data_IF_454662815988
#
_entry.id   IF_454662815988
#
_cell.length_a   1.000
_cell.length_b   1.000
_cell.length_c   1.000
_cell.angle_alpha   90.00
_cell.angle_beta   90.00
_cell.angle_gamma   90.00
#
_symmetry.space_group_name_H-M   'P 1'
#
loop_
_entity.id
_entity.type
_entity.pdbx_description
1 polymer ?
#
# COMPACT_ATOMS: atom_id res chain seq x y z
N UNK A 1 -8.81 -10.40 2.02
CA UNK A 1 -9.98 -9.42 1.53
C UNK A 1 -9.36 -7.67 1.41
N UNK A 2 -9.88 -7.10 0.57
CA UNK A 2 -9.54 -5.61 0.03
C UNK A 2 -10.81 -5.17 0.49
N UNK A 3 -10.84 -3.75 0.54
CA UNK A 3 -11.89 -2.89 0.76
C UNK A 3 -11.70 -1.93 0.15
N UNK A 4 -12.88 -1.27 -0.77
CA UNK A 4 -12.87 -0.55 -1.17
C UNK A 4 -14.28 0.82 -0.87
N UNK A 5 -13.39 1.87 -0.16
CA UNK A 5 -14.58 2.73 0.02
C UNK A 5 -14.78 3.82 -0.92
N UNK A 6 -16.52 4.28 -1.21
CA UNK A 6 -16.98 5.16 -2.09
C UNK A 6 -17.70 6.08 -1.51
N UNK A 7 -17.15 7.49 -2.02
CA UNK A 7 -17.97 8.68 -1.80
C UNK A 7 -19.35 9.00 -2.44
N UNK A 8 -20.31 9.03 -2.40
CA UNK A 8 -21.03 9.42 -3.21
C UNK A 8 -21.47 11.06 -3.19
N UNK A 9 -21.21 11.65 -4.41
CA UNK A 9 -21.72 13.41 -3.79
C UNK A 9 -22.68 13.62 -3.71
N UNK A 10 -23.15 14.71 -3.08
CA UNK A 10 -24.40 15.21 -2.44
C UNK A 10 -24.83 15.48 -4.11
N UNK A 11 -26.47 15.76 -4.61
CA UNK A 11 -26.66 15.90 -5.34
C UNK A 11 -26.89 17.42 -5.29
N UNK A 12 -26.43 17.80 -6.78
CA UNK A 12 -26.38 19.36 -6.96
C UNK A 12 -27.45 19.98 -6.51
N UNK A 13 -27.67 21.23 -6.02
CA UNK A 13 -28.93 21.56 -5.55
C UNK A 13 -29.84 21.98 -6.82
N UNK A 14 -31.18 21.29 -7.04
CA UNK A 14 -31.91 21.78 -8.38
C UNK A 14 -31.49 23.43 -8.38
N UNK A 15 -31.80 23.93 -10.00
CA UNK A 15 -31.61 25.19 -9.53
C UNK A 15 -33.38 25.95 -9.55
N UNK A 16 -33.51 26.51 -8.40
CA UNK A 16 -34.75 27.19 -8.22
C UNK A 16 -35.05 27.73 -9.44
N UNK A 17 -36.20 27.53 -10.67
CA UNK A 17 -37.31 28.61 -10.93
C UNK A 17 -37.79 29.54 -10.28
N UNK A 18 -37.03 30.19 -10.09
CA UNK A 18 -37.47 31.95 -9.20
C UNK A 18 -38.02 32.60 -10.31
N UNK A 19 -39.15 32.83 -10.90
CA UNK A 19 -39.27 34.33 -11.02
C UNK A 19 -39.11 35.26 -10.52
N UNK A 20 -38.55 36.27 -11.86
CA UNK A 20 -38.19 37.47 -11.21
C UNK A 20 -38.14 38.74 -12.40
N UNK A 21 -39.29 39.28 -12.84
CA UNK A 21 -38.73 40.50 -13.81
C UNK A 21 -38.02 41.78 -13.56
N UNK A 22 -37.52 42.26 -14.42
CA UNK A 22 -37.23 43.48 -14.83
C UNK A 22 -35.86 43.44 -16.06
N UNK A 23 -36.09 44.89 -16.61
CA UNK A 23 -36.27 45.50 -17.57
C UNK A 23 -35.39 46.04 -18.41
N UNK A 24 -36.13 46.65 -19.73
CA UNK A 24 -35.42 46.94 -20.72
C UNK A 24 -35.33 48.39 -20.38
N UNK A 25 -33.69 48.85 -20.43
CA UNK A 25 -33.28 50.28 -21.19
C UNK A 25 -31.88 50.43 -21.58
N UNK A 26 -31.50 51.14 -22.99
CA UNK A 26 -30.61 51.34 -24.04
C UNK A 26 -29.12 51.94 -23.15
N UNK A 27 -28.14 51.66 -23.88
CA UNK A 27 -27.52 52.61 -24.24
C UNK A 27 -26.06 52.77 -25.01
N UNK A 28 -25.88 53.12 -26.26
CA UNK A 28 -24.58 53.64 -26.38
C UNK A 28 -23.92 52.67 -27.34
N UNK A 29 -23.64 52.98 -29.10
CA UNK A 29 -22.90 52.84 -30.30
C UNK A 29 -21.86 53.86 -30.02
N UNK A 30 -20.32 53.80 -30.77
CA UNK A 30 -20.14 53.11 -31.85
C UNK A 30 -18.95 52.27 -33.00
N UNK A 31 -19.23 51.31 -33.90
CA UNK A 31 -19.13 51.30 -34.99
C UNK A 31 -17.19 51.39 -35.47
N UNK A 32 -16.37 50.47 -35.91
CA UNK A 32 -16.88 50.08 -37.66
C UNK A 32 -16.32 48.99 -38.07
N UNK A 33 -16.99 48.54 -39.31
CA UNK A 33 -16.84 47.29 -40.08
C UNK A 33 -15.97 47.78 -41.41
N UNK A 34 -15.21 46.17 -41.88
CA UNK A 34 -14.42 46.08 -43.11
C UNK A 34 -13.54 44.96 -43.20
N UNK A 35 -13.68 44.23 -44.21
CA UNK A 35 -14.42 43.86 -45.27
C UNK A 35 -13.94 42.43 -46.21
N UNK A 36 -14.29 41.52 -47.40
CA UNK A 36 -14.13 39.86 -47.59
C UNK A 36 -12.97 40.44 -48.69
N UNK A 37 -12.76 39.00 -49.32
CA UNK A 37 -12.17 38.75 -50.68
C UNK A 37 -11.49 37.33 -50.45
N UNK A 38 -11.30 36.63 -52.06
CA UNK A 38 -11.81 35.36 -52.63
C UNK A 38 -10.15 34.75 -52.26
N UNK A 39 -10.73 33.59 -52.48
CA UNK A 39 -10.45 32.62 -53.34
C UNK A 39 -8.57 32.54 -54.38
N UNK A 40 -8.30 31.34 -54.23
CA UNK A 40 -7.72 30.35 -55.56
C UNK A 40 -6.91 29.15 -55.24
N UNK A 41 -6.84 28.20 -55.86
CA UNK A 41 -5.86 26.92 -55.99
C UNK A 41 -5.02 26.79 -57.01
N UNK A 42 -4.16 25.57 -57.35
CA UNK A 42 -3.91 24.43 -57.06
C UNK A 42 -1.82 23.88 -57.19
N UNK A 43 -2.55 22.72 -56.80
CA UNK A 43 -0.97 22.05 -56.39
C UNK A 43 0.01 21.79 -57.52
N UNK A 44 1.50 21.44 -57.51
CA UNK A 44 1.99 19.87 -56.74
C UNK A 44 3.41 20.03 -57.25
N UNK A 45 4.27 19.36 -56.34
CA UNK A 45 5.22 17.70 -56.68
C UNK A 45 6.92 17.99 -55.95
N UNK A 46 6.91 16.89 -55.23
CA UNK A 46 8.66 16.82 -55.12
C UNK A 46 9.08 15.64 -53.80
N UNK A 47 9.13 14.15 -54.28
CA UNK A 47 10.13 13.36 -53.46
C UNK A 47 11.29 13.41 -54.49
N UNK A 48 12.51 12.63 -54.22
CA UNK A 48 12.43 11.51 -52.42
C UNK A 48 13.83 11.92 -51.82
N UNK A 49 14.45 11.28 -51.11
CA UNK A 49 15.39 10.33 -49.59
C UNK A 49 16.59 10.58 -50.90
N UNK A 50 18.29 10.14 -49.75
CA UNK A 50 18.01 9.92 -48.88
C UNK A 50 19.08 10.13 -47.65
N UNK A 51 20.07 9.20 -46.69
CA UNK A 51 20.91 8.77 -46.07
C UNK A 51 21.06 9.09 -44.50
N UNK A 52 21.37 8.00 -43.81
CA UNK A 52 22.17 7.48 -42.69
C UNK A 52 23.15 8.26 -41.18
N UNK A 53 22.64 7.70 -40.58
CA UNK A 53 24.14 7.52 -39.11
C UNK A 53 24.08 8.62 -38.11
N UNK A 54 23.54 7.70 -37.27
CA UNK A 54 24.33 7.66 -35.74
C UNK A 54 24.82 9.23 -34.56
N UNK A 55 23.85 8.69 -33.35
CA UNK A 55 23.91 9.73 -32.04
C UNK A 55 23.36 9.31 -31.18
N UNK A 56 23.48 8.31 -30.69
CA UNK A 56 22.85 8.28 -29.51
C UNK A 56 23.35 8.80 -27.97
N UNK A 57 23.02 9.91 -27.70
CA UNK A 57 23.41 10.47 -25.92
C UNK A 57 22.26 11.09 -25.77
N UNK A 58 21.96 10.80 -24.29
CA UNK A 58 20.72 10.75 -23.53
C UNK A 58 19.95 12.06 -23.21
N UNK A 59 18.71 12.17 -22.67
CA UNK A 59 17.63 13.53 -22.59
C UNK A 59 17.75 13.38 -21.34
N UNK A 60 17.64 14.33 -20.49
CA UNK A 60 17.43 14.68 -19.36
C UNK A 60 15.84 14.33 -18.79
N UNK A 61 15.72 13.72 -17.62
CA UNK A 61 14.75 13.89 -16.87
C UNK A 61 14.24 14.84 -16.69
N UNK A 62 12.64 15.15 -16.43
CA UNK A 62 11.54 16.13 -16.42
C UNK A 62 11.84 16.34 -15.05
N UNK A 63 11.96 16.95 -13.93
CA UNK A 63 11.67 17.38 -12.23
C UNK A 63 10.84 18.28 -12.57
N UNK A 64 9.78 17.91 -12.08
CA UNK A 64 8.59 18.65 -12.60
C UNK A 64 7.26 18.47 -11.24
N UNK A 65 7.60 19.24 -10.15
CA UNK A 65 6.03 19.48 -9.43
C UNK A 65 5.18 18.66 -9.73
N UNK A 66 4.10 18.60 -9.69
CA UNK A 66 2.52 18.13 -10.17
C UNK A 66 1.61 19.33 -9.64
N UNK A 67 2.00 21.19 -10.16
CA UNK A 67 1.31 21.82 -10.20
C UNK A 67 -0.27 21.49 -10.00
N UNK A 68 -1.77 22.03 -9.53
CA UNK A 68 -2.97 21.49 -9.08
C UNK A 68 -3.62 21.94 -10.62
N UNK A 69 -3.52 20.61 -11.15
CA UNK A 69 -4.31 20.76 -12.39
C UNK A 69 -6.01 20.91 -12.48
N UNK A 70 -5.99 22.05 -12.99
CA UNK A 70 -7.77 22.53 -12.77
C UNK A 70 -8.23 21.21 -13.05
N UNK A 71 -9.66 21.15 -11.60
CA UNK A 71 -11.20 20.40 -12.16
C UNK A 71 -11.69 20.67 -13.11
N UNK A 72 -11.22 19.31 -13.47
CA UNK A 72 -12.64 18.83 -14.51
C UNK A 72 -13.90 18.64 -13.78
N UNK A 73 -14.98 19.22 -14.39
CA UNK A 73 -16.07 19.56 -13.82
C UNK A 73 -16.51 17.85 -14.31
N UNK A 74 -16.58 17.22 -13.62
CA UNK A 74 -16.70 15.23 -13.67
C UNK A 74 -17.85 15.39 -12.24
N UNK A 75 -19.27 14.73 -12.82
CA UNK A 75 -20.38 14.14 -11.59
C UNK A 75 -20.10 13.35 -11.00
N UNK A 76 -18.91 12.64 -10.67
CA UNK A 76 -17.88 10.87 -10.57
C UNK A 76 -17.63 11.26 -9.02
N UNK A 77 -18.74 10.04 -8.88
CA UNK A 77 -18.30 9.46 -7.23
C UNK A 77 -16.84 8.66 -7.46
N UNK A 78 -16.37 9.25 -6.16
CA UNK A 78 -14.73 9.07 -5.78
C UNK A 78 -14.96 7.61 -4.92
N UNK A 79 -13.45 6.77 -5.52
CA UNK A 79 -13.57 5.27 -4.93
C UNK A 79 -11.35 5.67 -4.46
N UNK A 80 -11.59 4.70 -3.26
CA UNK A 80 -10.05 4.90 -2.81
C UNK A 80 -10.43 3.30 -1.96
N UNK A 81 -9.16 2.60 -1.92
CA UNK A 81 -8.61 1.48 -0.96
C UNK A 81 -9.04 2.27 -0.10
N UNK A 82 -9.20 1.40 1.09
CA UNK A 82 -10.01 1.21 2.46
C UNK A 82 -9.11 0.62 3.65
N UNK A 83 -7.86 -0.34 2.94
CA UNK A 83 -7.31 -0.67 4.14
C UNK A 83 -7.42 -2.08 4.15
N UNK A 84 -6.42 -2.93 5.18
CA UNK A 84 -6.56 -4.23 5.14
C UNK A 84 -7.94 -4.52 5.84
N UNK A 85 -8.66 -3.71 7.17
CA UNK A 85 -9.20 -4.16 7.94
C UNK A 85 -10.15 -3.01 8.77
N UNK A 86 -10.89 -1.87 7.97
CA UNK A 86 -11.05 -0.83 7.90
C UNK A 86 -12.72 -1.41 9.23
N UNK A 87 -12.58 -2.19 9.39
CA UNK A 87 -14.02 -2.57 10.02
C UNK A 87 -13.74 -3.11 11.30
N UNK A 88 -12.70 -2.92 11.99
CA UNK A 88 -12.24 -2.48 13.02
C UNK A 88 -12.00 -1.49 14.17
N UNK A 89 -12.78 -0.55 13.20
CA UNK A 89 -12.84 0.83 13.41
C UNK A 89 -14.49 1.36 13.51
N UNK A 90 -15.15 0.32 13.20
CA UNK A 90 -16.55 0.07 12.85
C UNK A 90 -17.35 -0.06 14.21
N UNK A 91 -18.99 0.26 14.19
CA UNK A 91 -19.41 -0.34 15.34
C UNK A 91 -21.34 0.14 14.61
N UNK A 92 -22.13 -0.96 15.24
CA UNK A 92 -23.32 -1.18 15.00
C UNK A 92 -23.95 0.24 14.80
N UNK A 93 -24.88 0.83 14.30
CA UNK A 93 -26.15 2.10 14.50
C UNK A 93 -26.51 1.26 15.81
N UNK A 94 -26.89 2.34 16.44
CA UNK A 94 -27.90 2.28 17.77
C UNK A 94 -29.22 2.95 17.62
N UNK A 95 -30.06 2.03 18.48
CA UNK A 95 -31.39 2.49 18.04
C UNK A 95 -31.92 3.87 17.67
N UNK A 96 -31.37 4.69 18.33
CA UNK A 96 -31.60 6.07 18.22
C UNK A 96 -30.87 6.69 17.46
N UNK A 97 -30.17 6.29 16.58
CA UNK A 97 -29.54 6.83 15.06
C UNK A 97 -29.91 6.31 14.24
N UNK A 98 -30.75 5.23 14.33
CA UNK A 98 -31.48 4.37 13.01
C UNK A 98 -32.47 5.64 12.32
N UNK A 99 -33.44 6.60 13.05
CA UNK A 99 -34.37 7.19 12.05
C UNK A 99 -33.81 8.61 11.40
N UNK A 100 -32.69 8.81 12.07
CA UNK A 100 -31.80 9.62 11.22
C UNK A 100 -30.91 9.72 10.37
N UNK A 101 -30.35 8.37 10.05
CA UNK A 101 -29.78 7.71 9.22
C UNK A 101 -30.82 7.41 7.98
N UNK A 102 -31.92 6.58 8.71
CA UNK A 102 -33.04 6.54 7.23
C UNK A 102 -33.30 7.17 6.23
N UNK A 103 -33.18 8.66 6.81
CA UNK A 103 -33.25 9.94 6.07
C UNK A 103 -32.19 10.00 4.89
N UNK A 104 -31.28 10.06 4.89
CA UNK A 104 -29.99 10.13 4.14
C UNK A 104 -30.28 9.25 3.04
N UNK A 105 -30.53 7.44 3.98
CA UNK A 105 -31.25 6.62 3.06
C UNK A 105 -32.51 6.68 2.21
N UNK A 106 -32.76 7.87 1.97
CA UNK A 106 -33.98 8.11 0.85
C UNK A 106 -33.26 9.35 0.15
N UNK A 107 -31.93 9.58 0.18
CA UNK A 107 -31.85 11.03 -0.73
C UNK A 107 -30.61 10.47 -1.81
N UNK A 108 -30.18 9.51 -1.73
CA UNK A 108 -28.96 9.76 -2.55
C UNK A 108 -28.12 8.54 -3.19
N UNK A 109 -28.37 7.21 -2.92
CA UNK A 109 -27.93 6.20 -3.32
C UNK A 109 -28.43 5.50 -3.91
N UNK A 110 -30.21 5.26 -4.83
CA UNK A 110 -30.78 4.29 -5.50
C UNK A 110 -30.70 4.87 -6.83
N UNK A 111 -29.33 5.40 -7.62
CA UNK A 111 -29.31 5.82 -8.96
C UNK A 111 -28.11 5.40 -9.26
N UNK A 112 -26.57 5.08 -8.15
CA UNK A 112 -25.54 4.19 -8.56
C UNK A 112 -25.03 2.78 -8.74
N UNK A 113 -24.82 2.66 -9.75
CA UNK A 113 -23.80 1.17 -9.73
C UNK A 113 -22.63 1.41 -8.85
N UNK A 114 -22.78 1.18 -7.45
CA UNK A 114 -22.01 1.07 -6.76
C UNK A 114 -20.60 0.29 -6.66
N UNK A 115 -21.16 -1.27 -7.19
CA UNK A 115 -20.94 -2.76 -7.45
C UNK A 115 -19.65 -2.19 -8.36
N UNK A 116 -20.34 -2.09 -9.46
CA UNK A 116 -19.39 -1.64 -11.09
C UNK A 116 -18.22 -0.71 -10.69
N UNK A 117 -18.85 0.45 -9.80
CA UNK A 117 -17.82 1.29 -9.38
C UNK A 117 -16.33 0.74 -8.62
N UNK A 118 -16.67 -0.51 -7.55
CA UNK A 118 -15.72 -0.91 -6.89
C UNK A 118 -14.90 -1.85 -7.79
N UNK A 119 -16.03 -2.63 -8.46
CA UNK A 119 -15.07 -3.58 -9.17
C UNK A 119 -13.79 -2.96 -10.27
N UNK A 120 -14.25 -2.44 -10.80
CA UNK A 120 -14.02 -1.50 -11.64
C UNK A 120 -12.75 -0.59 -10.92
N UNK A 121 -12.42 0.41 -9.90
CA UNK A 121 -11.41 0.43 -9.42
C UNK A 121 -10.47 -0.25 -8.60
N UNK A 122 -11.02 -1.54 -8.04
CA UNK A 122 -10.42 -2.72 -8.10
C UNK A 122 -9.22 -3.55 -9.31
N UNK A 123 -10.14 -4.02 -10.18
CA UNK A 123 -9.30 -4.02 -11.05
C UNK A 123 -8.02 -3.46 -11.69
N UNK A 124 -8.40 -1.88 -11.75
CA UNK A 124 -7.43 -1.07 -11.49
C UNK A 124 -6.41 -0.67 -11.11
N UNK A 125 -6.49 -0.37 -9.98
CA UNK A 125 -5.76 -0.34 -8.72
C UNK A 125 -5.18 -1.44 -8.01
N UNK A 126 -5.56 -2.04 -7.49
CA UNK A 126 -5.82 -3.12 -6.58
C UNK A 126 -5.14 -4.81 -6.76
N UNK A 127 -5.95 -4.99 -8.05
CA UNK A 127 -5.69 -6.15 -8.70
C UNK A 127 -4.09 -6.06 -9.33
N UNK A 128 -3.68 -5.49 -9.65
CA UNK A 128 -2.23 -4.88 -10.44
C UNK A 128 -1.23 -5.14 -9.17
N UNK A 129 -1.41 -4.34 -8.12
CA UNK A 129 -0.53 -4.01 -6.81
C UNK A 129 -0.34 -5.61 -6.04
N UNK A 130 -1.79 -6.32 -5.72
CA UNK A 130 -1.74 -7.59 -5.29
C UNK A 130 -0.96 -8.65 -5.79
N UNK A 131 -0.91 -8.60 -7.21
CA UNK A 131 -0.42 -9.45 -8.59
C UNK A 131 0.96 -9.14 -8.33
N UNK A 132 1.61 -8.48 -8.17
CA UNK A 132 3.05 -7.95 -8.21
C UNK A 132 3.80 -8.49 -6.90
N UNK A 133 3.17 -8.38 -5.43
CA UNK A 133 3.07 -8.39 -4.13
C UNK A 133 3.41 -10.11 -4.26
N UNK A 134 2.47 -10.62 -4.67
CA UNK A 134 2.25 -12.33 -4.76
C UNK A 134 3.14 -12.96 -6.02
N UNK A 135 4.04 -11.99 -7.06
CA UNK A 135 4.88 -12.48 -8.01
C UNK A 135 5.89 -12.22 -7.90
N UNK A 136 6.40 -11.18 -6.84
CA UNK A 136 7.78 -11.33 -6.28
C UNK A 136 8.14 -12.23 -5.44
N UNK A 137 6.94 -12.42 -4.63
CA UNK A 137 7.57 -13.81 -3.35
C UNK A 137 7.50 -14.86 -3.70
N UNK A 138 6.71 -15.16 -4.96
CA UNK A 138 6.68 -16.38 -5.65
C UNK A 138 7.80 -16.96 -5.95
N UNK A 139 8.26 -15.62 -7.01
CA UNK A 139 9.16 -15.73 -8.15
C UNK A 139 10.71 -15.95 -6.66
N UNK A 140 10.81 -15.18 -5.78
CA UNK A 140 11.81 -15.60 -5.11
C UNK A 140 12.03 -16.79 -4.26
N UNK A 141 10.85 -17.32 -4.16
CA UNK A 141 11.25 -18.92 -3.47
C UNK A 141 11.27 -19.59 -4.95
N UNK A 142 10.43 -19.74 -5.86
CA UNK A 142 10.81 -20.59 -6.70
C UNK A 142 12.54 -20.53 -7.15
N UNK A 143 12.56 -19.28 -7.30
CA UNK A 143 14.16 -19.68 -7.69
C UNK A 143 15.34 -20.13 -7.13
N UNK A 144 14.87 -19.91 -5.37
CA UNK A 144 15.70 -20.43 -4.22
C UNK A 144 15.21 -21.60 -4.48
N UNK A 145 14.41 -22.50 -4.76
CA UNK A 145 13.97 -24.09 -4.96
C UNK A 145 14.65 -24.39 -6.40
N UNK A 146 14.63 -23.55 -6.75
CA UNK A 146 15.37 -24.29 -8.38
C UNK A 146 16.64 -24.40 -8.51
N UNK A 147 17.23 -23.45 -7.60
CA UNK A 147 19.11 -23.54 -6.94
C UNK A 147 19.35 -24.62 -6.47
N UNK A 148 18.84 -24.76 -5.66
CA UNK A 148 18.79 -26.08 -4.60
C UNK A 148 18.33 -27.39 -4.95
N UNK A 149 17.44 -27.53 -5.93
CA UNK A 149 16.97 -28.48 -6.83
C UNK A 149 18.26 -29.14 -7.88
N UNK A 150 18.94 -27.81 -8.75
CA UNK A 150 19.55 -28.27 -9.75
C UNK A 150 21.04 -28.46 -8.84
N UNK A 151 21.44 -28.22 -7.79
CA UNK A 151 22.38 -28.11 -7.09
C UNK A 151 22.64 -29.73 -6.63
N UNK A 152 21.67 -29.94 -6.36
CA UNK A 152 21.37 -31.44 -5.67
C UNK A 152 21.30 -32.68 -6.44
N UNK A 153 20.41 -32.20 -7.63
CA UNK A 153 20.76 -33.42 -8.84
C UNK A 153 21.54 -33.52 -9.71
N UNK A 154 21.72 -32.23 -9.91
CA UNK A 154 23.82 -32.32 -10.71
C UNK A 154 24.23 -33.33 -9.97
N UNK A 155 24.94 -32.80 -8.70
CA UNK A 155 25.15 -34.13 -8.13
C UNK A 155 25.17 -35.40 -7.89
N UNK A 156 24.06 -35.64 -7.98
CA UNK A 156 23.79 -37.07 -8.07
C UNK A 156 23.81 -37.50 -9.05
N UNK A 157 23.59 -36.51 -10.54
CA UNK A 157 23.68 -37.18 -11.67
C UNK A 157 25.09 -37.08 -12.15
N UNK A 158 26.15 -36.40 -11.80
CA UNK A 158 27.62 -36.40 -12.01
C UNK A 158 27.74 -38.16 -11.19
N UNK A 159 27.81 -38.02 -9.88
CA UNK A 159 28.02 -39.41 -9.32
C UNK A 159 27.38 -40.47 -10.16
N UNK A 160 26.06 -40.73 -10.19
CA UNK A 160 25.88 -42.22 -11.74
C UNK A 160 26.33 -42.15 -12.43
N UNK A 161 26.66 -41.39 -13.02
CA UNK A 161 27.58 -41.15 -14.40
C UNK A 161 29.12 -41.88 -14.37
N UNK A 162 29.90 -40.90 -13.37
CA UNK A 162 30.84 -41.45 -13.15
C UNK A 162 30.94 -42.78 -12.78
N UNK A 163 30.07 -42.96 -11.95
CA UNK A 163 30.26 -44.49 -11.41
C UNK A 163 29.84 -45.67 -12.65
N UNK A 164 28.99 -44.88 -13.41
CA UNK A 164 28.63 -45.67 -14.51
C UNK A 164 29.73 -46.32 -15.59
N UNK A 165 30.71 -45.28 -15.96
CA UNK A 165 31.97 -45.06 -16.29
C UNK A 165 33.05 -45.67 -15.78
N UNK A 166 33.07 -45.75 -14.12
CA UNK A 166 34.14 -46.75 -13.96
C UNK A 166 33.30 -48.23 -13.94
N UNK A 167 32.69 -48.31 -13.54
CA UNK A 167 31.69 -49.93 -13.85
C UNK A 167 32.06 -50.48 -15.24
N UNK A 168 32.14 -49.64 -16.42
CA UNK A 168 32.06 -50.07 -17.58
C UNK A 168 33.63 -50.49 -18.00
N UNK A 169 34.31 -49.45 -17.36
CA UNK A 169 35.95 -49.93 -17.13
C UNK A 169 36.51 -51.46 -17.02
N UNK A 170 35.54 -51.47 -15.61
CA UNK A 170 35.98 -52.90 -14.67
C UNK A 170 35.06 -54.07 -15.29
N UNK A 171 34.46 -53.82 -16.10
CA UNK A 171 33.52 -54.78 -16.62
C UNK A 171 34.49 -55.02 -17.96
N UNK A 172 35.05 -54.66 -18.63
CA UNK A 172 36.13 -54.25 -19.83
C UNK A 172 37.22 -54.86 -19.63
N UNK A 173 37.41 -54.84 -18.21
CA UNK A 173 38.68 -55.59 -17.77
C UNK A 173 38.37 -57.06 -17.32
N UNK A 174 37.36 -57.44 -17.20
CA UNK A 174 36.72 -58.51 -17.05
C UNK A 174 36.55 -58.98 -15.17
N UNK A 175 36.59 -57.34 -14.51
CA UNK A 175 36.45 -57.73 -13.16
C UNK A 175 34.99 -57.14 -12.99
N UNK A 176 34.08 -58.26 -12.87
CA UNK A 176 32.51 -57.72 -13.15
C UNK A 176 32.05 -57.32 -11.71
N UNK A 177 31.00 -56.66 -11.43
CA UNK A 177 30.65 -56.32 -10.05
C UNK A 177 29.26 -56.95 -9.97
N UNK A 178 29.13 -57.85 -8.41
CA UNK A 178 27.84 -58.47 -8.55
C UNK A 178 26.92 -57.64 -7.99
N UNK A 179 26.77 -56.62 -7.69
CA UNK A 179 25.51 -55.56 -7.15
C UNK A 179 24.83 -54.85 -7.98
N UNK A 180 25.69 -53.95 -8.87
CA UNK A 180 24.99 -53.15 -10.22
C UNK A 180 26.32 -53.25 -11.08
N UNK A 181 25.83 -53.15 -12.10
CA UNK A 181 26.41 -53.06 -13.66
C UNK A 181 26.37 -51.42 -14.38
N UNK A 182 27.07 -51.40 -15.03
CA UNK A 182 27.59 -49.96 -15.92
C UNK A 182 25.94 -49.52 -16.77
N UNK A 183 25.28 -50.47 -16.96
CA UNK A 183 23.81 -50.35 -18.05
C UNK A 183 22.87 -49.87 -16.93
N UNK A 184 22.79 -50.24 -15.69
CA UNK A 184 22.00 -49.93 -14.24
C UNK A 184 22.19 -48.19 -13.84
N UNK A 185 23.64 -48.45 -14.03
CA UNK A 185 24.33 -47.00 -13.90
C UNK A 185 23.43 -46.00 -14.22
N UNK A 186 23.72 -46.02 -15.45
CA UNK A 186 23.55 -45.07 -16.51
C UNK A 186 22.12 -44.96 -16.79
N UNK A 187 21.60 -45.93 -16.51
CA UNK A 187 20.26 -45.45 -16.80
C UNK A 187 19.55 -45.01 -15.61
N UNK A 188 20.36 -44.51 -14.17
CA UNK A 188 19.62 -43.74 -12.98
C UNK A 188 20.06 -42.37 -13.11
N UNK A 189 21.50 -42.49 -13.50
CA UNK A 189 21.28 -41.00 -14.32
C UNK A 189 20.83 -40.23 -15.10
N UNK A 190 20.21 -41.06 -16.38
CA UNK A 190 19.09 -40.77 -17.32
C UNK A 190 17.74 -40.53 -16.50
N UNK A 191 17.62 -41.45 -15.33
CA UNK A 191 16.56 -41.09 -14.46
C UNK A 191 16.19 -39.68 -13.78
N UNK A 192 17.45 -39.44 -12.91
CA UNK A 192 17.73 -38.49 -12.87
C UNK A 192 17.74 -37.03 -13.36
N UNK A 193 18.15 -36.92 -14.40
CA UNK A 193 18.09 -35.77 -15.46
C UNK A 193 16.46 -35.66 -15.89
N UNK A 194 15.96 -36.43 -16.15
CA UNK A 194 14.48 -36.57 -16.99
C UNK A 194 13.77 -35.75 -15.45
N UNK A 195 14.28 -36.31 -14.30
CA UNK A 195 13.42 -35.80 -13.04
C UNK A 195 13.91 -34.37 -12.71
N UNK A 196 15.26 -33.86 -13.32
CA UNK A 196 15.35 -32.82 -12.87
C UNK A 196 14.87 -31.57 -14.09
N UNK A 197 14.37 -31.99 -15.59
CA UNK A 197 14.35 -31.28 -16.34
C UNK A 197 12.63 -31.03 -16.40
N UNK A 198 12.17 -32.09 -15.59
CA UNK A 198 10.54 -32.30 -15.37
C UNK A 198 10.32 -30.97 -14.34
N UNK A 199 10.93 -31.05 -12.75
CA UNK A 199 10.82 -30.57 -11.61
C UNK A 199 11.53 -29.48 -12.53
N UNK A 200 12.13 -28.43 -13.19
CA UNK A 200 12.90 -27.40 -13.51
C UNK A 200 11.14 -26.75 -13.94
N UNK A 201 10.54 -27.34 -15.10
CA UNK A 201 9.53 -27.23 -15.93
C UNK A 201 8.44 -26.75 -14.89
N UNK A 202 8.03 -27.41 -14.12
CA UNK A 202 6.89 -27.67 -13.27
C UNK A 202 7.40 -26.04 -12.59
N UNK A 203 8.29 -25.60 -11.77
CA UNK A 203 8.53 -24.72 -11.33
C UNK A 203 8.43 -23.08 -11.63
N UNK A 204 8.84 -23.69 -13.27
CA UNK A 204 9.03 -22.47 -14.74
C UNK A 204 7.01 -22.13 -14.60
N UNK A 205 6.66 -23.06 -14.09
CA UNK A 205 4.93 -23.16 -14.65
C UNK A 205 4.64 -22.36 -13.41
N UNK A 206 5.07 -22.63 -12.49
CA UNK A 206 4.33 -21.62 -10.96
C UNK A 206 5.11 -20.42 -11.29
N UNK A 207 5.99 -19.94 -12.18
CA UNK A 207 5.94 -18.50 -12.21
C UNK A 207 5.01 -17.59 -12.37
N UNK A 208 4.08 -18.43 -13.52
CA UNK A 208 3.04 -17.88 -14.68
C UNK A 208 2.05 -17.62 -13.73
N UNK A 209 1.64 -16.67 -13.25
CA UNK A 209 0.94 -16.09 -12.33
C UNK A 209 -0.05 -15.37 -13.43
N UNK A 210 -1.48 -15.21 -13.29
CA UNK A 210 -2.86 -14.43 -13.89
C UNK A 210 -3.56 -14.12 -12.50
N UNK A 211 -4.05 -13.35 -12.52
CA UNK A 211 -4.96 -13.26 -11.67
C UNK A 211 -6.70 -13.20 -11.98
N UNK A 212 -7.18 -13.83 -10.98
CA UNK A 212 -9.10 -14.07 -11.29
C UNK A 212 -9.19 -12.05 -11.17
N UNK A 213 -10.58 -11.92 -11.65
CA UNK A 213 -11.56 -11.04 -11.47
C UNK A 213 -11.43 -11.32 -9.88
N UNK A 214 -11.57 -9.76 -9.49
CA UNK A 214 -12.34 -9.89 -7.98
C UNK A 214 -13.67 -9.85 -7.59
N UNK A 215 -14.25 -10.49 -6.91
CA UNK A 215 -15.60 -11.00 -6.26
C UNK A 215 -15.77 -9.84 -5.24
N UNK A 216 -17.15 -9.40 -5.38
CA UNK A 216 -17.97 -8.64 -3.98
C UNK A 216 -18.24 -9.80 -3.33
N UNK A 217 -18.38 -9.42 -2.07
CA UNK A 217 -18.59 -10.19 -0.71
C UNK A 217 -20.02 -9.39 -0.20
N UNK A 218 -20.00 -8.14 -0.30
CA UNK A 218 -21.43 -7.05 0.46
C UNK A 218 -20.67 -5.95 0.11
N UNK A 219 -21.77 -5.01 1.01
CA UNK A 219 -21.51 -3.45 1.03
C UNK A 219 -21.85 -3.01 2.28
N UNK A 220 -21.18 -2.28 3.27
CA UNK A 220 -21.74 -1.85 3.96
C UNK A 220 -21.93 -0.08 3.77
N UNK A 221 -22.64 0.49 4.28
CA UNK A 221 -22.93 2.24 4.76
C UNK A 221 -22.03 2.53 5.67
N UNK A 222 -21.19 3.50 5.44
CA UNK A 222 -20.30 3.80 6.74
C UNK A 222 -20.80 5.29 6.93
N UNK A 223 -21.60 5.66 8.33
CA UNK A 223 -21.84 7.24 8.50
C UNK A 223 -20.65 7.29 9.66
N UNK A 224 -19.73 8.41 9.36
CA UNK A 224 -19.21 9.40 10.20
C UNK A 224 -19.68 9.85 11.56
N UNK A 225 -19.23 9.39 12.69
CA UNK A 225 -19.66 9.65 13.67
C UNK A 225 -19.89 11.38 13.86
N UNK A 226 -19.26 12.14 13.45
CA UNK A 226 -19.55 13.50 13.49
C UNK A 226 -20.57 14.29 12.49
N UNK A 227 -20.62 13.29 11.75
CA UNK A 227 -22.36 13.59 10.40
C UNK A 227 -23.61 13.31 11.60
N UNK A 228 -23.14 12.10 12.15
CA UNK A 228 -24.36 11.32 12.96
C UNK A 228 -24.70 12.48 14.18
N UNK A 229 -23.66 12.66 14.73
CA UNK A 229 -24.01 13.60 16.21
C UNK A 229 -24.44 15.62 15.36
N UNK A 230 -24.07 15.69 14.47
CA UNK A 230 -24.99 16.88 13.84
C UNK A 230 -26.36 16.68 13.61
N UNK A 231 -26.45 15.55 12.91
CA UNK A 231 -27.85 15.27 12.49
C UNK A 231 -28.93 14.91 13.74
N UNK A 232 -28.26 14.81 14.57
CA UNK A 232 -28.93 14.38 16.31
C UNK A 232 -29.08 15.33 17.17
N UNK A 233 -29.00 16.91 16.59
CA UNK A 233 -29.24 17.96 16.93
C UNK A 233 -27.92 18.42 18.23
N UNK A 234 -27.12 17.54 18.78
CA UNK A 234 -26.13 17.22 19.36
C UNK A 234 -24.63 18.60 19.45
N UNK A 235 -25.40 19.57 18.66
CA UNK A 235 -24.40 21.00 18.36
C UNK A 235 -25.21 22.15 18.57
N UNK A 236 -24.47 22.48 20.23
CA UNK A 236 -23.96 24.03 20.17
C UNK A 236 -23.27 23.77 21.42
N UNK A 237 -22.29 24.87 20.79
CA UNK A 237 -20.90 25.23 21.69
C UNK A 237 -19.75 24.42 21.41
N UNK A 238 -20.04 23.16 20.88
CA UNK A 238 -18.69 22.73 21.14
C UNK A 238 -17.97 23.04 19.33
N UNK A 239 -18.77 23.28 18.13
CA UNK A 239 -18.09 22.98 16.76
C UNK A 239 -17.30 24.13 16.74
N UNK A 240 -16.88 25.31 17.46
CA UNK A 240 -15.50 26.17 17.49
C UNK A 240 -14.20 25.29 17.65
N UNK A 241 -14.56 24.71 18.84
CA UNK A 241 -13.48 24.14 19.93
C UNK A 241 -13.09 22.93 18.83
N UNK A 242 -13.85 22.09 18.59
CA UNK A 242 -13.65 21.07 17.74
C UNK A 242 -12.68 21.11 16.15
N UNK A 243 -13.34 22.34 15.76
CA UNK A 243 -12.51 22.69 14.28
C UNK A 243 -11.18 23.18 15.20
N UNK A 244 -10.92 23.90 16.00
CA UNK A 244 -9.17 24.09 16.41
C UNK A 244 -8.56 23.11 16.79
N UNK A 245 -9.21 22.35 17.81
CA UNK A 245 -8.70 21.31 18.06
C UNK A 245 -8.34 20.26 17.03
N UNK A 246 -8.95 20.16 16.20
CA UNK A 246 -9.02 19.47 14.59
C UNK A 246 -7.68 19.73 13.73
N UNK A 247 -7.74 20.64 13.81
CA UNK A 247 -6.54 21.46 13.42
C UNK A 247 -5.22 21.64 13.80
N UNK A 248 -5.68 21.85 15.52
CA UNK A 248 -4.45 21.32 15.96
C UNK A 248 -3.48 20.17 16.25
N UNK A 249 -4.45 19.13 16.38
CA UNK A 249 -4.28 17.26 16.13
C UNK A 249 -3.52 16.95 14.72
N UNK A 250 -4.07 17.69 13.99
CA UNK A 250 -3.23 17.23 12.28
C UNK A 250 -2.24 17.54 12.26
N UNK A 251 -2.11 18.82 12.86
CA UNK A 251 -0.47 19.75 12.85
C UNK A 251 -0.13 18.52 13.84
N UNK A 252 -0.26 18.09 14.93
CA UNK A 252 0.48 17.41 15.99
C UNK A 252 0.98 15.90 15.36
N UNK A 253 -0.11 15.67 14.67
CA UNK A 253 0.32 14.10 13.95
C UNK A 253 1.13 13.92 13.12
N UNK A 254 1.00 15.38 12.07
CA UNK A 254 1.93 15.88 11.13
C UNK A 254 3.35 15.90 11.28
N UNK A 255 3.59 17.44 12.23
CA UNK A 255 5.13 16.84 13.05
C UNK A 255 5.55 15.82 13.76
N UNK A 256 4.96 14.51 14.40
CA UNK A 256 5.21 13.42 15.29
C UNK A 256 5.93 12.69 14.14
N UNK A 257 5.05 12.14 12.61
CA UNK A 257 5.40 11.50 11.73
C UNK A 257 6.79 12.21 11.12
N UNK A 258 6.57 13.42 10.53
CA UNK A 258 7.98 13.85 10.39
C UNK A 258 9.32 13.82 11.13
N UNK A 259 8.95 13.74 12.76
CA UNK A 259 10.17 13.68 13.96
C UNK A 259 10.47 12.47 13.66
N UNK A 260 9.60 11.22 13.03
CA UNK A 260 10.15 9.91 13.47
C UNK A 260 10.99 9.26 11.84
N UNK A 261 10.37 9.34 11.07
CA UNK A 261 10.71 9.92 9.70
C UNK A 261 12.28 10.41 9.90
N UNK A 262 12.72 11.73 10.40
CA UNK A 262 13.67 12.34 10.32
C UNK A 262 14.91 11.52 11.67
N UNK A 263 14.26 11.15 12.80
CA UNK A 263 14.89 10.02 13.35
C UNK A 263 15.22 8.36 12.76
N UNK A 264 14.34 8.04 12.12
CA UNK A 264 14.83 6.39 11.20
C UNK A 264 16.07 6.76 10.39
N UNK A 265 15.80 8.24 9.50
CA UNK A 265 16.95 8.06 8.71
C UNK A 265 18.04 8.73 9.38
N UNK A 266 18.32 9.04 10.49
CA UNK A 266 19.93 9.32 11.15
C UNK A 266 19.53 8.19 11.73
N UNK A 267 19.25 6.99 11.86
CA UNK A 267 19.35 5.74 12.11
C UNK A 267 20.05 4.92 11.40
N UNK A 268 19.68 5.61 10.30
CA UNK A 268 20.28 4.81 8.59
C UNK A 268 19.33 4.18 7.96
N UNK A 269 18.03 3.77 8.55
CA UNK A 269 16.84 3.68 7.82
C UNK A 269 16.49 4.24 6.78
N UNK A 270 15.39 3.37 5.90
CA UNK A 270 14.74 3.90 4.41
C UNK A 270 13.16 3.93 5.22
N UNK A 271 12.87 5.26 5.68
CA UNK A 271 11.06 4.95 6.72
C UNK A 271 10.42 5.49 4.99
N UNK A 272 9.60 5.01 4.91
CA UNK A 272 8.26 5.20 4.30
C UNK A 272 7.05 5.20 4.71
N UNK A 273 6.56 6.78 4.13
CA UNK A 273 4.78 6.53 4.90
C UNK A 273 3.55 6.09 4.35
N UNK A 274 3.35 4.61 4.89
CA UNK A 274 1.86 3.93 4.54
C UNK A 274 0.73 4.41 5.29
N UNK A 275 0.67 5.23 5.92
CA UNK A 275 -0.43 5.93 7.03
C UNK A 275 -1.64 5.65 6.29
N UNK A 276 -1.86 6.08 4.89
CA UNK A 276 -2.90 6.25 4.39
C UNK A 276 -3.44 4.72 3.29
N UNK A 277 -2.49 3.45 3.75
CA UNK A 277 -2.60 2.54 3.52
C UNK A 277 -3.31 1.72 4.45
N UNK A 278 -3.72 2.58 5.66
CA UNK A 278 -4.50 2.04 7.11
C UNK A 278 -3.82 0.53 7.00
N UNK A 279 -2.29 -0.22 6.97
CA UNK A 279 -1.72 -1.42 7.19
C UNK A 279 -1.93 -1.74 9.23
N UNK A 280 -2.45 -0.99 9.96
CA UNK A 280 -2.23 -1.01 11.14
C UNK A 280 -0.89 -0.07 11.75
N UNK A 281 -0.25 0.52 11.16
CA UNK A 281 1.29 1.56 11.26
C UNK A 281 1.18 2.70 10.03
N UNK A 282 1.84 3.54 10.77
CA UNK A 282 1.84 4.45 9.85
C UNK A 282 3.26 4.38 9.09
N UNK A 283 4.46 3.96 9.16
CA UNK A 283 5.99 4.45 8.91
C UNK A 283 6.11 2.60 8.22
N UNK A 284 6.93 2.72 7.22
CA UNK A 284 7.48 1.49 6.77
C UNK A 284 8.74 1.93 6.89
N UNK A 285 9.99 1.44 7.94
CA UNK A 285 11.77 1.43 7.62
C UNK A 285 12.34 0.21 7.54
N UNK A 286 12.94 0.52 6.24
CA UNK A 286 13.99 -0.61 5.92
C UNK A 286 15.15 -0.19 5.88
N UNK A 287 15.98 -0.97 6.39
CA UNK A 287 17.56 -1.13 6.46
C UNK A 287 17.91 -1.03 4.86
N UNK A 288 19.04 0.05 4.88
CA UNK A 288 19.73 0.33 3.87
C UNK A 288 20.70 -0.71 3.49
N UNK A 289 21.23 -1.57 4.16
CA UNK A 289 21.88 -2.99 4.29
C UNK A 289 21.10 -4.06 3.38
N UNK A 290 22.35 -3.84 1.52
CA UNK A 290 21.68 -5.37 0.87
C UNK A 290 21.69 -6.74 1.51
N UNK A 291 20.51 -7.45 1.12
CA UNK A 291 20.41 -8.38 1.28
C UNK A 291 21.29 -9.77 1.29
N UNK A 292 22.29 -9.43 0.21
CA UNK A 292 23.29 -10.10 0.19
C UNK A 292 24.55 -9.69 1.34
N UNK A 293 24.41 -9.17 1.62
CA UNK A 293 25.22 -8.27 2.87
C UNK A 293 25.25 -8.04 4.44
N UNK A 294 23.89 -8.20 4.39
CA UNK A 294 22.95 -8.28 5.88
C UNK A 294 23.99 -9.86 6.54
N UNK A 295 23.77 -9.71 7.65
CA UNK A 295 24.75 -10.66 8.74
C UNK A 295 23.11 -11.82 8.93
N UNK A 296 23.82 -13.18 8.49
CA UNK A 296 22.82 -14.01 8.89
C UNK A 296 21.42 -14.18 10.13
N UNK A 297 22.30 -13.32 11.05
CA UNK A 297 21.54 -12.73 12.29
C UNK A 297 20.29 -11.84 11.94
N UNK A 298 20.30 -11.39 11.14
CA UNK A 298 19.31 -10.42 10.78
C UNK A 298 18.04 -10.94 9.72
N UNK A 299 18.25 -11.99 9.88
CA UNK A 299 17.20 -13.18 8.62
C UNK A 299 16.66 -14.15 10.07
N UNK A 300 16.83 -14.06 11.13
CA UNK A 300 16.60 -15.23 12.25
C UNK A 300 15.47 -14.56 13.45
N UNK A 301 14.47 -15.54 13.51
CA UNK A 301 13.59 -15.09 14.89
C UNK A 301 14.47 -15.60 16.25
N UNK A 302 15.31 -14.91 16.36
CA UNK A 302 15.89 -14.65 17.79
C UNK A 302 15.77 -13.42 18.00
N UNK A 303 16.02 -13.33 19.67
CA UNK A 303 16.10 -11.93 20.71
C UNK A 303 17.51 -11.82 20.06
N UNK A 304 17.74 -10.17 19.35
CA UNK A 304 18.76 -9.65 18.35
C UNK A 304 18.72 -9.83 17.25
N UNK A 305 17.95 -10.50 16.72
CA UNK A 305 17.96 -10.28 15.09
C UNK A 305 16.96 -8.35 14.78
N UNK A 306 17.90 -7.33 14.22
CA UNK A 306 17.34 -6.90 14.00
C UNK A 306 16.43 -6.64 12.31
N UNK A 307 15.08 -6.41 12.17
CA UNK A 307 14.51 -7.11 11.21
C UNK A 307 14.51 -5.61 9.89
N UNK A 308 15.27 -6.44 8.80
CA UNK A 308 15.43 -5.95 7.64
C UNK A 308 13.64 -4.56 7.43
N UNK A 309 12.81 -4.75 7.71
CA UNK A 309 11.94 -4.20 7.86
C UNK A 309 11.03 -4.11 9.50
N UNK A 310 11.28 -2.44 9.65
CA UNK A 310 10.20 -2.01 11.40
C UNK A 310 9.08 -1.32 10.79
N UNK A 311 7.79 -2.24 11.17
CA UNK A 311 7.22 -1.85 11.65
C UNK A 311 6.83 0.11 12.34
N UNK A 312 6.07 1.24 12.21
CA UNK A 312 6.06 1.99 13.20
C UNK A 312 4.84 2.83 13.34
N UNK A 313 3.85 2.67 13.59
CA UNK A 313 3.12 3.02 14.61
C UNK A 313 3.40 4.61 15.26
N UNK A 314 2.74 5.65 14.93
CA UNK A 314 3.32 7.12 15.56
C UNK A 314 2.00 7.64 16.26
N UNK A 315 1.88 8.21 17.72
CA UNK A 315 1.33 8.68 18.79
C UNK A 315 1.82 10.41 19.16
N UNK A 316 1.49 10.86 18.16
CA UNK A 316 2.15 12.46 18.03
C UNK A 316 1.41 12.98 19.31
N UNK A 317 1.47 13.41 20.59
CA UNK A 317 0.88 14.23 21.99
C UNK A 317 1.45 15.39 21.99
N UNK A 318 0.55 16.45 22.72
CA UNK A 318 1.33 17.71 23.70
C UNK A 318 2.02 17.29 24.46
N UNK A 319 2.94 18.05 25.25
CA UNK A 319 3.35 18.01 26.39
C UNK A 319 2.06 17.60 27.54
N UNK A 320 1.77 17.21 28.09
CA UNK A 320 0.97 16.98 29.32
C UNK A 320 -0.12 16.40 29.09
N UNK A 321 -0.28 15.91 28.25
CA UNK A 321 -1.59 14.51 27.52
C UNK A 321 -1.25 13.27 28.37
N UNK A 322 -2.41 12.85 29.03
CA UNK A 322 -2.12 11.83 29.68
C UNK A 322 -2.57 10.50 29.44
N UNK A 323 -2.96 10.60 28.38
CA UNK A 323 -3.79 8.66 27.52
C UNK A 323 -3.04 9.04 25.94
N UNK A 324 -2.77 7.79 25.69
CA UNK A 324 -2.60 7.36 24.23
C UNK A 324 -3.79 6.37 23.99
N UNK A 325 -4.86 6.57 23.00
CA UNK A 325 -5.55 5.86 22.26
C UNK A 325 -4.86 5.40 21.31
N UNK A 326 -5.06 3.38 21.10
CA UNK A 326 -4.48 3.13 20.09
C UNK A 326 -5.52 2.13 19.48
N UNK A 327 -6.30 2.06 17.90
CA UNK A 327 -7.01 1.28 17.53
C UNK A 327 -7.08 0.12 17.65
N UNK A 328 -8.22 -1.01 17.49
CA UNK A 328 -8.14 -2.41 17.47
C UNK A 328 -6.92 -2.89 16.71
N UNK A 329 -7.06 -2.40 15.18
CA UNK A 329 -5.62 -2.79 13.61
C UNK A 329 -4.90 -2.76 14.11
N UNK A 330 -4.12 -1.35 15.22
CA UNK A 330 -3.12 -1.08 15.85
C UNK A 330 -2.68 -1.94 16.34
N UNK A 331 -3.23 -2.47 17.68
CA UNK A 331 -3.33 -3.52 18.33
C UNK A 331 -2.81 -5.19 18.00
N UNK A 332 -4.03 -5.32 16.63
CA UNK A 332 -3.52 -6.96 16.28
C UNK A 332 -2.07 -5.91 15.41
N UNK A 333 -1.82 -5.14 14.48
CA UNK A 333 -0.57 -5.51 13.63
C UNK A 333 0.39 -5.70 14.47
N UNK A 334 0.79 -4.96 15.57
CA UNK A 334 1.38 -5.33 16.67
C UNK A 334 1.48 -6.22 17.17
N UNK A 335 0.86 -7.14 17.59
CA UNK A 335 0.64 -8.36 18.17
C UNK A 335 1.15 -9.51 17.24
N UNK A 336 0.75 -9.36 15.43
CA UNK A 336 1.09 -10.43 14.89
C UNK A 336 2.64 -10.38 14.30
N UNK A 337 3.14 -9.19 14.78
CA UNK A 337 4.91 -8.34 14.14
C UNK A 337 5.39 -8.14 14.87
N UNK A 338 5.29 -9.40 16.13
CA UNK A 338 6.37 -8.30 17.72
C UNK A 338 7.32 -7.67 17.90
N UNK A 339 8.56 -8.95 16.80
CA UNK A 339 9.66 -8.46 17.01
C UNK A 339 9.74 -7.45 15.74
N UNK A 340 9.47 -6.95 14.68
CA UNK A 340 9.30 -5.72 14.12
C UNK A 340 8.60 -4.47 14.60
N UNK A 341 7.67 -4.35 15.52
CA UNK A 341 6.81 -3.34 15.63
C UNK A 341 7.28 -2.53 16.36
N UNK A 342 7.20 -1.22 16.04
CA UNK A 342 7.51 -0.16 17.27
C UNK A 342 6.73 0.89 17.43
N UNK A 343 5.32 0.83 18.65
CA UNK A 343 4.98 2.19 18.92
C UNK A 343 5.82 3.60 19.11
N UNK A 344 5.93 4.24 18.56
CA UNK A 344 6.64 5.96 18.25
C UNK A 344 5.72 6.76 19.11
N UNK A 345 6.11 7.26 20.24
CA UNK A 345 4.99 7.91 20.99
C UNK A 345 6.13 9.21 20.87
N UNK A 346 5.50 10.49 20.21
CA UNK A 346 6.28 12.05 20.28
C UNK A 346 5.52 13.41 20.63
N UNK A 347 5.89 13.36 22.02
CA UNK A 347 6.15 14.53 22.64
C UNK A 347 5.87 16.06 21.58
N UNK A 348 5.06 16.80 21.23
CA UNK A 348 5.41 17.59 20.32
C UNK A 348 5.10 18.82 21.57
N UNK A 349 6.00 19.76 21.42
CA UNK A 349 5.74 21.10 22.10
C UNK A 349 5.19 21.99 21.95
N UNK A 350 4.27 22.52 22.69
CA UNK A 350 3.09 23.79 22.33
C UNK A 350 3.12 24.92 21.26
N UNK A 351 4.46 25.17 21.55
CA UNK A 351 4.59 26.72 20.88
C UNK A 351 5.14 26.25 19.20
N UNK A 352 5.70 25.03 19.18
CA UNK A 352 7.00 24.99 18.06
C UNK A 352 6.11 24.95 16.79
N UNK A 353 6.48 24.74 15.40
CA UNK A 353 6.14 24.69 14.32
C UNK A 353 7.49 23.86 13.56
N UNK A 354 8.42 23.25 13.90
CA UNK A 354 9.67 22.55 13.58
C UNK A 354 9.30 21.00 14.28
N UNK A 355 10.59 20.36 14.09
CA UNK A 355 10.82 19.02 14.72
C UNK A 355 11.40 18.72 15.91
N UNK A 356 12.29 20.07 15.84
CA UNK A 356 13.95 19.95 16.36
C UNK A 356 13.61 19.73 18.03
N UNK A 357 12.41 19.97 18.38
CA UNK A 357 12.22 19.34 20.24
C UNK A 357 11.31 18.52 20.65
N UNK A 358 10.91 17.78 19.53
CA UNK A 358 9.98 16.75 19.68
C UNK A 358 10.76 15.52 19.98
N UNK A 359 10.16 15.25 21.22
CA UNK A 359 10.53 14.10 21.89
C UNK A 359 9.96 13.00 21.87
N UNK A 360 10.84 11.87 21.36
CA UNK A 360 10.71 10.73 20.32
C UNK A 360 10.87 9.62 21.23
N UNK A 361 10.06 8.42 21.84
CA UNK A 361 10.18 7.16 22.87
C UNK A 361 9.50 6.42 21.49
N UNK A 362 10.27 4.90 21.47
CA UNK A 362 9.91 3.55 21.03
C UNK A 362 9.62 2.74 22.14
N UNK A 363 8.61 2.07 21.50
CA UNK A 363 8.57 1.06 22.51
C UNK A 363 8.34 -0.03 22.00
N UNK A 364 9.40 -0.79 21.97
CA UNK A 364 9.34 -2.87 21.54
C UNK A 364 8.18 -3.15 22.30
N UNK A 365 7.36 -4.10 21.52
CA UNK A 365 6.31 -5.27 21.97
C UNK A 365 5.50 -4.42 22.63
N UNK A 366 4.50 -3.38 22.67
CA UNK A 366 3.83 -2.16 23.02
C UNK A 366 2.51 -3.17 23.83
N UNK A 367 1.70 -4.24 23.29
CA UNK A 367 0.71 -4.79 23.44
C UNK A 367 1.42 -6.38 23.91
N UNK A 368 0.66 -6.51 24.84
CA UNK A 368 0.44 -7.94 24.96
C UNK A 368 -0.82 -9.04 25.23
N UNK A 369 -1.87 -8.64 25.18
CA UNK A 369 -3.14 -9.02 24.62
C UNK A 369 -4.06 -8.00 23.56
N UNK A 370 -5.10 -8.98 23.38
CA UNK A 370 -6.29 -8.39 22.07
C UNK A 370 -7.11 -7.83 23.27
N UNK A 371 -7.52 -6.89 22.25
CA UNK A 371 -8.61 -5.84 22.56
C UNK A 371 -9.71 -7.00 22.90
N UNK A 372 -11.31 -6.39 23.82
CA UNK A 372 -12.33 -7.34 24.21
C UNK A 372 -12.67 -7.57 22.47
N UNK A 373 -13.48 -8.32 22.13
CA UNK A 373 -14.03 -8.81 21.30
C UNK A 373 -15.08 -6.92 20.86
N UNK A 374 -15.67 -6.52 21.90
CA UNK A 374 -16.43 -5.18 21.79
C UNK A 374 -16.03 -4.17 21.89
N UNK A 375 -14.50 -3.76 21.63
CA UNK A 375 -13.67 -2.83 22.05
C UNK A 375 -13.26 -2.59 20.93
N UNK A 376 -13.11 -1.44 20.05
CA UNK A 376 -12.56 -0.76 18.63
C UNK A 376 -11.42 0.00 18.73
N UNK A 377 -11.09 0.45 20.40
CA UNK A 377 -9.84 1.18 20.85
C UNK A 377 -9.69 0.76 22.28
N UNK A 378 -8.62 0.88 22.52
CA UNK A 378 -7.63 1.37 23.93
C UNK A 378 -7.39 2.47 24.20
N UNK A 379 -7.57 2.75 25.84
CA UNK A 379 -6.64 4.00 25.91
C UNK A 379 -5.94 3.34 26.92
N UNK A 380 -4.65 4.17 26.83
CA UNK A 380 -3.01 3.77 27.50
C UNK A 380 -2.83 5.09 28.23
N UNK A 381 -2.58 4.48 29.74
CA UNK A 381 -1.39 5.75 29.99
C UNK A 381 -0.34 6.26 29.33
N UNK A 382 -0.22 7.16 29.17
CA UNK A 382 1.10 7.68 28.22
C UNK A 382 2.36 8.03 29.51
N UNK A 383 2.20 8.12 30.49
CA UNK A 383 3.50 8.58 31.19
C UNK A 383 3.93 6.65 31.31
N UNK A 384 3.19 5.75 31.73
CA UNK A 384 3.49 4.21 31.90
C UNK A 384 3.79 3.98 30.26
N UNK A 385 3.49 4.32 29.49
CA UNK A 385 4.38 3.87 27.99
C UNK A 385 5.56 4.58 27.64
N UNK A 386 5.20 5.59 28.17
CA UNK A 386 6.25 6.92 28.16
C UNK A 386 8.02 6.13 28.49
N UNK A 387 8.14 5.49 30.17
CA UNK A 387 9.00 5.31 30.80
C UNK A 387 9.54 3.60 30.30
N UNK A 388 8.28 2.97 29.40
CA UNK A 388 8.70 1.66 28.91
C UNK A 388 9.63 1.93 27.57
N UNK A 389 9.55 3.21 27.12
CA UNK A 389 9.83 3.34 25.60
C UNK A 389 11.65 3.90 26.04
N UNK A 390 12.61 3.74 24.83
CA UNK A 390 13.98 4.28 24.54
C UNK A 390 13.82 5.20 23.54
N UNK A 391 14.87 5.85 23.85
CA UNK A 391 15.09 6.72 22.83
C UNK A 391 15.40 6.36 21.40
N UNK A 392 15.27 7.02 20.04
CA UNK A 392 15.07 5.90 18.98
C UNK A 392 17.36 5.34 19.05
N UNK A 393 16.91 3.92 18.62
CA UNK A 393 19.01 3.88 18.35
C UNK A 393 18.57 3.00 17.20
#
# INVERSE_FOLDING_TARGET
>A
MQYVEIFPHPPAPSPNLGEGEQEIKNNGHPFPILKEGEQSSPRPNGHPSPILKEGEQPSPRPNGHPSPKALGEGTGVRARNAGYAPYLDYRPLKDDEKSVVETILEKSWQHNDLETQAKTYAIKNLVPQHLQEIKQRKEELTIKTMIAVKDRLTKEINYWDYRASELKTQELAGKANAKINSEKARQRADELQARLQQRLSELEQERKLSPLPPVIFGGALIVPIGLLNRLLGKDSVQNMNVENIAISRERIEKLAMAAVIEAERKLGYEPRDVSSEKCGYDIESSTLTPLYQAPLSHFGRGEGGEGLLRFIEVKGRIAGAKTVTVTKNEIIAALNKPDNFILAIVQVPSTESSTDNCQIRYIHKPFQQEPDFAATSVNYNLQELWQRGTEPI
#
